data_IF_628166998751
#
_entry.id   IF_628166998751
#
_cell.length_a   1.000
_cell.length_b   1.000
_cell.length_c   1.000
_cell.angle_alpha   90.00
_cell.angle_beta   90.00
_cell.angle_gamma   90.00
#
_symmetry.space_group_name_H-M   'P 1'
#
loop_
_entity.id
_entity.type
_entity.pdbx_description
1 polymer ?
#
# COMPACT_ATOMS: atom_id res chain seq x y z
N UNK A 1 7.73 -0.31 -19.35
CA UNK A 1 7.05 -1.38 -18.16
C UNK A 1 6.23 -2.78 -18.77
N UNK A 2 5.97 -3.86 -17.69
CA UNK A 2 5.33 -4.36 -18.03
C UNK A 2 3.92 -4.00 -18.19
N UNK A 3 2.57 -4.85 -18.75
CA UNK A 3 1.62 -4.28 -18.30
C UNK A 3 0.88 -4.18 -17.13
N UNK A 4 0.92 -5.01 -15.78
CA UNK A 4 0.82 -4.57 -14.80
C UNK A 4 1.51 -3.20 -13.87
N UNK A 5 2.59 -3.23 -14.30
CA UNK A 5 3.83 -2.21 -13.76
C UNK A 5 2.81 -0.59 -14.39
N UNK A 6 2.30 -1.23 -15.85
CA UNK A 6 1.41 0.40 -16.39
C UNK A 6 0.30 0.31 -15.92
N UNK A 7 -0.23 -0.73 -15.48
CA UNK A 7 -1.31 -0.34 -14.75
C UNK A 7 -1.36 0.81 -13.47
N UNK A 8 -0.61 -0.16 -12.39
CA UNK A 8 -0.23 0.38 -11.15
C UNK A 8 -0.08 1.75 -10.91
N UNK A 9 1.08 2.13 -12.80
CA UNK A 9 1.52 3.85 -12.76
C UNK A 9 -0.08 4.60 -12.62
N UNK A 10 -0.79 3.99 -13.95
CA UNK A 10 -1.94 4.96 -13.68
C UNK A 10 -2.87 5.11 -12.86
N UNK A 11 -2.95 4.28 -12.79
CA UNK A 11 -4.14 3.95 -11.51
C UNK A 11 -3.64 4.77 -10.43
N UNK A 12 -2.46 5.24 -10.03
CA UNK A 12 -1.74 5.58 -8.67
C UNK A 12 -1.79 7.38 -9.09
N UNK A 13 -1.29 7.39 -10.39
CA UNK A 13 -1.22 9.01 -10.93
C UNK A 13 -2.38 9.63 -11.02
N UNK A 14 -3.27 8.78 -11.54
CA UNK A 14 -4.67 9.36 -11.74
C UNK A 14 -5.49 9.69 -10.79
N UNK A 15 -5.35 8.42 -9.53
CA UNK A 15 -6.22 8.95 -8.01
C UNK A 15 -5.64 10.16 -7.42
N UNK A 16 -4.17 10.55 -7.18
CA UNK A 16 -3.43 11.36 -6.51
C UNK A 16 -4.40 12.76 -6.19
N UNK A 17 -4.38 12.87 -7.28
CA UNK A 17 -4.94 14.68 -7.42
C UNK A 17 -6.61 14.48 -6.55
N UNK A 18 -7.24 13.87 -6.91
CA UNK A 18 -8.58 14.13 -6.84
C UNK A 18 -8.67 13.11 -5.30
N UNK A 19 -8.05 12.30 -4.81
CA UNK A 19 -7.87 11.71 -3.15
C UNK A 19 -6.91 13.31 -2.84
N UNK A 20 -6.10 13.80 -2.94
CA UNK A 20 -6.13 15.46 -2.20
C UNK A 20 -6.16 16.07 -2.13
N UNK A 21 -7.44 16.60 -3.22
CA UNK A 21 -8.54 17.76 -2.90
C UNK A 21 -9.47 17.34 -1.84
N UNK A 22 -9.91 15.82 -1.74
CA UNK A 22 -11.20 15.10 -1.10
C UNK A 22 -10.28 14.99 0.58
N UNK A 23 -9.08 14.50 0.33
CA UNK A 23 -8.28 14.48 1.92
C UNK A 23 -8.68 16.17 2.54
N UNK A 24 -7.99 16.84 1.86
CA UNK A 24 -7.99 18.28 2.26
C UNK A 24 -9.40 19.12 2.26
N UNK A 25 -10.38 18.73 1.38
CA UNK A 25 -11.56 19.20 2.16
C UNK A 25 -11.98 18.89 3.37
N UNK A 26 -12.30 16.94 3.62
CA UNK A 26 -12.41 16.77 4.59
C UNK A 26 -11.75 16.98 6.21
N UNK A 27 -10.51 17.84 5.61
CA UNK A 27 -9.46 18.20 6.79
C UNK A 27 -10.05 19.65 7.05
N UNK A 28 -10.58 20.27 6.12
CA UNK A 28 -10.86 21.82 6.35
C UNK A 28 -9.25 22.44 5.86
N UNK A 29 -8.66 22.07 5.45
CA UNK A 29 -7.19 22.73 5.08
C UNK A 29 -7.73 23.81 4.10
N UNK A 30 -7.10 24.43 3.57
CA UNK A 30 -6.69 25.25 2.94
C UNK A 30 -6.68 24.37 1.02
N UNK A 31 -7.39 24.97 -0.05
CA UNK A 31 -6.88 24.75 -0.84
C UNK A 31 -5.52 24.86 -1.29
N UNK A 32 -4.88 24.16 -2.16
CA UNK A 32 -3.26 24.16 -2.40
C UNK A 32 -3.31 24.85 -3.84
N UNK A 33 -2.60 25.81 -4.26
CA UNK A 33 -2.59 26.09 -5.80
C UNK A 33 -2.49 25.09 -6.73
N UNK A 34 -2.73 25.38 -8.10
CA UNK A 34 -2.67 24.38 -8.83
C UNK A 34 -1.17 24.05 -9.10
N UNK A 35 0.18 24.85 -9.15
CA UNK A 35 1.33 24.85 -9.13
C UNK A 35 1.74 23.92 -8.27
N UNK A 36 1.14 24.15 -6.83
CA UNK A 36 2.06 22.67 -5.87
C UNK A 36 1.22 21.34 -6.13
N UNK A 37 -0.10 21.41 -6.45
CA UNK A 37 -0.91 20.17 -6.62
C UNK A 37 -0.08 19.89 -8.03
N UNK A 38 0.45 20.31 -9.24
CA UNK A 38 0.92 19.52 -10.75
C UNK A 38 2.13 18.75 -9.85
N UNK A 39 3.11 19.66 -9.62
CA UNK A 39 4.02 19.36 -8.88
C UNK A 39 4.19 18.10 -7.94
N UNK A 40 3.37 18.02 -7.65
CA UNK A 40 3.42 17.11 -6.58
C UNK A 40 3.12 15.57 -7.65
N UNK A 41 2.08 15.76 -8.26
CA UNK A 41 1.72 14.99 -8.94
C UNK A 41 2.92 14.38 -10.29
N UNK A 42 3.77 15.75 -10.52
CA UNK A 42 4.63 15.03 -11.71
C UNK A 42 6.01 14.62 -10.91
N UNK A 43 6.08 14.87 -9.56
CA UNK A 43 7.05 14.55 -8.36
C UNK A 43 6.83 12.66 -8.54
N UNK A 44 5.30 12.84 -8.21
CA UNK A 44 4.91 10.61 -8.15
C UNK A 44 5.27 10.49 -9.32
N UNK A 45 4.75 10.82 -10.71
CA UNK A 45 4.67 10.24 -11.74
C UNK A 45 5.82 9.72 -12.13
N UNK A 46 7.07 10.69 -11.91
CA UNK A 46 8.82 10.42 -11.99
C UNK A 46 9.02 9.16 -11.21
N UNK A 47 8.95 9.14 -9.87
CA UNK A 47 9.68 8.30 -8.56
C UNK A 47 8.57 7.38 -8.51
N UNK A 48 7.44 7.01 -8.74
CA UNK A 48 6.35 6.00 -9.23
C UNK A 48 7.36 4.84 -10.63
N UNK A 49 7.25 5.98 -11.92
CA UNK A 49 8.13 5.16 -13.07
C UNK A 49 9.60 4.73 -13.02
N UNK A 50 10.36 5.69 -11.78
CA UNK A 50 11.59 4.90 -11.07
C UNK A 50 11.70 4.04 -10.85
N UNK A 51 10.43 4.01 -9.95
CA UNK A 51 10.38 2.32 -9.02
C UNK A 51 10.12 1.38 -9.73
N UNK A 52 8.99 1.46 -10.67
CA UNK A 52 8.32 0.23 -11.28
C UNK A 52 9.44 -0.18 -12.61
N UNK A 53 10.40 0.82 -12.56
CA UNK A 53 11.24 0.00 -14.04
C UNK A 53 12.84 -0.89 -13.29
N UNK A 54 12.59 -0.60 -11.61
CA UNK A 54 13.96 -1.26 -11.28
C UNK A 54 13.23 -3.00 -11.20
N UNK A 55 14.16 -3.87 -11.29
CA UNK A 55 14.11 -5.10 -10.86
C UNK A 55 13.37 -5.22 -9.34
N UNK A 56 12.60 -6.21 -9.26
CA UNK A 56 11.55 -6.70 -7.55
C UNK A 56 12.92 -6.68 -6.59
N UNK A 57 13.67 -7.49 -6.87
CA UNK A 57 15.40 -7.11 -5.77
C UNK A 57 15.23 -6.01 -5.31
N UNK A 58 15.38 -5.03 -5.97
CA UNK A 58 15.30 -3.53 -5.73
C UNK A 58 14.20 -2.42 -5.23
N UNK A 59 13.60 -3.10 -5.52
CA UNK A 59 12.73 -2.29 -5.38
C UNK A 59 12.20 -2.36 -3.88
N UNK A 60 13.15 -1.35 -2.95
CA UNK A 60 13.10 -0.87 -1.41
C UNK A 60 11.55 -0.71 -0.74
N UNK A 61 11.09 0.36 -1.82
CA UNK A 61 9.80 1.12 -1.04
C UNK A 61 8.66 0.03 -2.09
N UNK A 62 7.46 0.14 -1.61
CA UNK A 62 6.70 0.20 -2.27
C UNK A 62 6.04 1.47 -3.01
N UNK A 63 4.69 1.27 -3.89
CA UNK A 63 4.01 2.26 -4.85
C UNK A 63 2.81 2.91 -3.38
N UNK A 64 2.56 2.79 -2.56
CA UNK A 64 1.81 3.48 -1.44
C UNK A 64 2.90 4.17 -0.88
N UNK A 65 4.24 3.82 -0.22
CA UNK A 65 4.77 4.95 0.19
C UNK A 65 5.76 5.73 -0.39
N UNK A 66 5.42 5.69 -2.49
CA UNK A 66 6.22 6.56 -2.78
C UNK A 66 4.80 7.46 -2.68
N UNK A 67 3.94 7.00 -2.50
CA UNK A 67 2.59 8.31 -2.90
C UNK A 67 2.18 8.92 -1.35
N UNK A 68 2.82 8.68 -0.78
CA UNK A 68 2.67 8.75 0.96
C UNK A 68 4.10 10.09 1.29
N UNK A 69 5.35 10.10 0.38
CA UNK A 69 6.29 10.71 -0.05
C UNK A 69 6.00 11.43 -0.75
N UNK A 70 5.06 11.84 -2.17
CA UNK A 70 4.52 12.68 -2.76
C UNK A 70 3.84 13.94 -1.80
N UNK A 71 3.37 13.70 -0.49
CA UNK A 71 3.08 14.75 0.67
C UNK A 71 3.68 15.66 0.85
N UNK A 72 5.00 15.30 0.60
CA UNK A 72 6.10 16.62 1.09
C UNK A 72 6.07 18.06 0.77
N UNK A 73 5.66 17.74 -0.71
CA UNK A 73 5.52 18.84 -1.51
C UNK A 73 4.02 19.75 -0.92
N UNK A 74 2.57 18.91 -1.01
CA UNK A 74 1.29 19.63 -0.34
C UNK A 74 1.72 20.07 1.32
N UNK A 75 2.08 19.62 2.00
CA UNK A 75 2.60 19.89 3.61
C UNK A 75 3.09 21.14 3.44
N UNK A 76 4.62 21.26 2.64
CA UNK A 76 5.37 22.47 2.67
C UNK A 76 4.42 23.65 2.47
N UNK A 77 3.48 23.11 1.69
CA UNK A 77 2.68 24.54 1.02
C UNK A 77 1.44 25.28 2.21
N UNK A 78 0.81 24.08 3.11
CA UNK A 78 -0.14 24.50 3.96
C UNK A 78 1.36 24.78 4.83
N UNK A 79 2.45 24.59 5.39
CA UNK A 79 3.19 25.36 6.55
C UNK A 79 3.75 26.35 6.23
N UNK A 80 3.94 26.64 4.86
CA UNK A 80 4.41 28.32 3.85
C UNK A 80 2.80 29.33 4.23
N UNK A 81 1.69 28.79 4.27
CA UNK A 81 0.16 29.37 4.08
C UNK A 81 0.00 29.26 5.81
N UNK A 82 0.68 29.00 7.03
CA UNK A 82 0.35 28.75 8.35
C UNK A 82 -1.06 28.12 8.77
N UNK A 83 -1.33 27.04 7.96
CA UNK A 83 -2.26 26.15 8.09
C UNK A 83 -2.15 25.91 9.12
N UNK A 84 -3.50 25.55 10.52
CA UNK A 84 -3.46 24.65 11.47
C UNK A 84 -3.40 23.29 11.07
N UNK A 85 -2.99 22.64 11.75
CA UNK A 85 -2.59 21.28 11.65
C UNK A 85 -3.36 20.47 12.21
N UNK A 86 -4.33 19.30 11.80
CA UNK A 86 -5.31 18.90 12.62
C UNK A 86 -5.22 18.00 13.60
N UNK A 87 -5.45 17.79 14.64
CA UNK A 87 -5.08 16.56 16.13
C UNK A 87 -4.83 15.56 15.23
N UNK A 88 -3.18 14.77 15.24
CA UNK A 88 -3.50 13.28 14.93
C UNK A 88 -3.55 12.34 15.93
N UNK A 89 -3.97 11.04 15.34
CA UNK A 89 -3.54 10.14 16.11
C UNK A 89 -2.09 9.54 16.54
N UNK A 90 -1.74 9.55 18.13
CA UNK A 90 -0.63 8.66 18.29
C UNK A 90 0.55 7.95 16.89
N UNK A 91 -0.73 6.48 16.87
CA UNK A 91 -0.42 5.17 16.31
C UNK A 91 0.31 6.07 14.73
N UNK A 92 -0.90 6.58 14.30
CA UNK A 92 -0.72 7.59 12.56
C UNK A 92 0.51 8.38 12.42
N UNK A 93 0.57 9.32 14.08
CA UNK A 93 1.71 10.05 13.79
C UNK A 93 3.52 9.15 14.00
N UNK A 94 3.68 8.33 14.74
CA UNK A 94 4.26 7.53 14.94
C UNK A 94 4.92 6.82 13.17
N UNK A 95 3.31 5.80 12.70
CA UNK A 95 3.70 5.40 11.56
C UNK A 95 4.20 6.39 10.61
N UNK A 96 4.06 7.62 9.79
CA UNK A 96 4.00 8.74 9.36
C UNK A 96 4.48 9.76 10.09
N UNK A 97 5.58 10.09 10.88
CA UNK A 97 5.93 11.25 10.83
C UNK A 97 5.84 12.81 10.32
N UNK A 98 6.63 12.45 9.58
CA UNK A 98 6.52 13.64 8.34
C UNK A 98 5.35 14.19 7.68
N UNK A 99 4.20 13.41 8.25
CA UNK A 99 2.71 13.62 7.51
C UNK A 99 1.72 14.49 8.49
N UNK A 100 2.24 16.03 8.17
CA UNK A 100 2.06 16.86 9.73
C UNK A 100 0.53 17.18 9.60
N UNK A 101 0.06 16.99 8.50
CA UNK A 101 -1.45 17.09 8.26
C UNK A 101 -2.28 16.17 8.08
N UNK A 102 -1.69 15.15 8.01
CA UNK A 102 -2.64 13.86 7.70
C UNK A 102 -3.02 13.35 6.44
N UNK A 103 -1.89 13.73 5.50
CA UNK A 103 -2.35 14.18 4.06
C UNK A 103 -1.88 12.41 3.42
N UNK A 104 -1.41 11.97 4.01
CA UNK A 104 -1.20 10.49 3.21
C UNK A 104 -1.62 9.37 3.55
N UNK A 105 -2.38 8.38 2.05
CA UNK A 105 -3.13 7.23 2.34
C UNK A 105 -2.52 6.21 3.29
N UNK A 106 -3.32 5.88 4.52
CA UNK A 106 -2.53 4.85 5.28
C UNK A 106 -2.90 3.70 4.40
N UNK A 107 -3.52 3.47 3.37
CA UNK A 107 -4.25 2.46 2.63
C UNK A 107 -4.13 2.38 1.07
N UNK A 108 -3.80 1.76 -0.28
CA UNK A 108 -4.16 2.33 -1.33
C UNK A 108 -6.02 1.96 -1.77
N UNK A 109 -6.90 1.25 -0.66
CA UNK A 109 -7.81 1.29 -0.73
C UNK A 109 -8.48 2.88 -0.78
N UNK A 110 -8.12 3.79 -0.23
CA UNK A 110 -8.66 5.32 0.38
C UNK A 110 -8.53 5.40 -1.24
N UNK A 111 -7.57 5.30 -2.57
CA UNK A 111 -7.26 6.16 -3.36
C UNK A 111 -8.40 5.06 -4.66
N UNK A 112 -8.98 4.30 -4.27
CA UNK A 112 -10.34 3.75 -5.27
C UNK A 112 -9.70 2.33 -5.83
N UNK A 113 -10.63 1.88 -6.21
CA UNK A 113 -10.69 0.19 -6.61
C UNK A 113 -9.68 -0.26 -7.51
N UNK A 114 -9.72 0.72 -8.40
CA UNK A 114 -8.58 0.29 -9.57
C UNK A 114 -6.89 0.62 -9.45
N UNK A 115 -6.92 1.60 -8.12
CA UNK A 115 -5.29 1.49 -7.16
C UNK A 115 -5.26 0.38 -6.05
N UNK A 116 -6.25 0.36 -5.81
CA UNK A 116 -6.38 -1.04 -5.06
C UNK A 116 -6.01 -2.27 -5.85
N UNK A 117 -6.76 -2.89 -6.31
CA UNK A 117 -6.60 -4.12 -7.53
C UNK A 117 -5.08 -4.14 -8.32
N UNK A 118 -4.66 -3.03 -8.12
CA UNK A 118 -3.20 -2.93 -9.30
C UNK A 118 -1.86 -2.59 -7.76
N UNK A 119 -2.09 -2.42 -6.77
CA UNK A 119 -1.55 -2.67 -5.67
C UNK A 119 -1.17 -3.46 -5.52
N UNK A 120 -2.51 -4.58 -5.04
CA UNK A 120 -2.68 -6.21 -4.36
C UNK A 120 -1.96 -6.83 -6.34
N UNK A 121 -1.93 -6.75 -7.34
CA UNK A 121 -1.40 -7.42 -8.23
C UNK A 121 -0.06 -7.17 -8.51
N UNK A 122 0.69 -5.80 -8.32
CA UNK A 122 2.22 -5.67 -7.95
C UNK A 122 2.94 -6.11 -6.69
N UNK A 123 2.12 -6.24 -5.70
CA UNK A 123 2.56 -7.15 -4.43
C UNK A 123 2.72 -8.56 -4.80
N UNK A 124 1.73 -9.36 -5.31
CA UNK A 124 1.60 -10.70 -5.84
C UNK A 124 2.57 -10.86 -6.60
N UNK A 125 2.89 -10.06 -7.79
CA UNK A 125 4.02 -10.00 -8.92
C UNK A 125 5.46 -10.80 -8.05
N UNK A 126 5.38 -9.71 -7.12
CA UNK A 126 7.17 -8.87 -6.38
C UNK A 126 7.72 -10.05 -5.63
N UNK A 127 6.34 -10.44 -4.69
CA UNK A 127 6.52 -11.88 -4.10
C UNK A 127 6.79 -13.25 -4.58
N UNK A 128 6.10 -13.34 -5.91
CA UNK A 128 6.31 -14.88 -7.08
C UNK A 128 7.40 -14.15 -7.40
N UNK A 129 8.53 -13.31 -7.54
CA UNK A 129 10.06 -12.95 -8.19
C UNK A 129 10.92 -13.01 -7.24
N UNK A 130 10.33 -13.00 -6.03
CA UNK A 130 11.17 -13.14 -4.63
C UNK A 130 11.34 -15.10 -4.36
N UNK A 131 10.07 -15.32 -4.29
CA UNK A 131 10.01 -16.64 -3.73
C UNK A 131 10.79 -17.47 -3.96
N UNK A 132 11.40 -17.77 -4.88
CA UNK A 132 12.96 -18.60 -5.37
C UNK A 132 14.38 -18.43 -4.76
N UNK A 133 14.58 -17.23 -4.48
CA UNK A 133 15.49 -16.59 -3.85
C UNK A 133 15.39 -17.00 -2.55
N UNK A 134 13.94 -17.01 -1.69
CA UNK A 134 14.09 -16.86 0.03
C UNK A 134 14.27 -18.87 -0.03
N UNK A 135 15.19 -19.08 -0.05
CA UNK A 135 15.47 -20.68 0.36
C UNK A 135 14.39 -21.34 1.61
N UNK A 136 13.31 -22.36 1.46
CA UNK A 136 12.31 -22.41 2.54
C UNK A 136 11.03 -21.76 2.95
N UNK A 137 10.51 -20.96 1.81
CA UNK A 137 9.30 -20.57 2.10
C UNK A 137 8.65 -21.36 0.88
N UNK A 138 7.67 -21.90 1.14
CA UNK A 138 6.58 -22.40 0.24
C UNK A 138 5.99 -21.47 -1.00
N UNK A 139 5.21 -22.16 -2.02
CA UNK A 139 5.17 -20.94 -2.76
C UNK A 139 3.12 -20.26 -2.30
N UNK A 140 3.07 -20.34 -1.28
CA UNK A 140 1.79 -19.99 -0.89
C UNK A 140 1.58 -18.07 -0.38
N UNK A 141 0.67 -18.05 -0.76
CA UNK A 141 0.12 -16.34 -0.12
C UNK A 141 -0.64 -17.18 0.73
N UNK A 142 -1.02 -16.14 2.06
CA UNK A 142 -1.72 -16.31 2.73
C UNK A 142 -2.45 -14.93 2.75
N UNK A 143 -3.63 -15.25 2.88
CA UNK A 143 -5.33 -14.32 2.83
C UNK A 143 -5.40 -14.04 4.19
N UNK A 144 -5.90 -13.68 4.90
CA UNK A 144 -6.54 -13.35 6.10
C UNK A 144 -7.56 -11.97 5.70
N UNK A 145 -8.97 -11.96 5.28
CA UNK A 145 -9.91 -11.25 5.19
C UNK A 145 -11.16 -11.96 5.11
N UNK A 146 -12.29 -10.39 5.59
CA UNK A 146 -13.12 -10.91 5.91
C UNK A 146 -14.15 -10.74 4.75
N UNK A 147 -13.59 -10.15 3.51
CA UNK A 147 -14.64 -9.75 2.32
C UNK A 147 -14.07 -10.67 1.56
N UNK A 148 -15.21 -11.15 0.71
CA UNK A 148 -15.30 -12.21 -0.23
C UNK A 148 -14.73 -11.63 -1.47
N UNK A 149 -15.18 -10.61 -2.00
CA UNK A 149 -14.36 -9.17 -3.13
C UNK A 149 -13.34 -9.36 -2.94
N UNK A 150 -12.36 -9.01 -2.37
CA UNK A 150 -11.27 -8.55 -1.97
C UNK A 150 -10.17 -10.07 -1.85
N UNK A 151 -11.08 -10.96 -1.46
CA UNK A 151 -10.62 -12.30 -1.34
C UNK A 151 -10.69 -13.06 -3.07
N UNK A 152 -11.31 -12.77 -4.01
CA UNK A 152 -11.19 -13.35 -5.12
C UNK A 152 -10.70 -12.60 -6.45
N UNK A 153 -10.14 -11.45 -5.75
CA UNK A 153 -9.30 -10.29 -6.70
C UNK A 153 -7.54 -10.67 -6.25
N UNK A 154 -7.48 -11.19 -4.81
CA UNK A 154 -6.26 -11.87 -4.30
C UNK A 154 -5.99 -12.89 -4.92
N UNK A 155 -7.40 -13.88 -5.16
CA UNK A 155 -7.34 -15.47 -5.51
C UNK A 155 -6.57 -15.49 -7.13
N UNK A 156 -7.35 -15.02 -8.19
CA UNK A 156 -7.40 -14.13 -9.78
C UNK A 156 -5.66 -13.77 -9.89
N UNK A 157 -5.10 -12.81 -8.88
CA UNK A 157 -3.51 -12.74 -9.01
C UNK A 157 -2.80 -13.56 -8.80
N UNK A 158 -3.12 -14.03 -7.26
CA UNK A 158 -2.24 -15.73 -7.47
C UNK A 158 -2.11 -16.13 -7.65
N UNK A 159 -3.12 -16.82 -9.05
CA UNK A 159 -3.21 -17.95 -9.96
C UNK A 159 -2.69 -17.66 -11.13
N UNK A 160 -2.64 -15.96 -10.98
CA UNK A 160 -1.97 -16.10 -12.42
C UNK A 160 -0.32 -15.50 -12.43
N UNK A 161 0.46 -15.78 -10.91
CA UNK A 161 1.11 -16.07 -10.50
C UNK A 161 1.76 -17.19 -9.87
N UNK A 162 1.46 -18.11 -10.52
CA UNK A 162 1.36 -19.64 -10.32
C UNK A 162 1.70 -20.17 -8.63
N UNK A 163 1.32 -19.31 -7.57
CA UNK A 163 1.28 -19.61 -5.99
C UNK A 163 0.08 -20.22 -5.72
N UNK A 164 -0.37 -20.46 -4.50
CA UNK A 164 -1.12 -21.01 -4.09
C UNK A 164 -1.59 -20.35 -2.87
N UNK A 165 -3.10 -20.24 -2.89
CA UNK A 165 -3.71 -19.47 -1.95
C UNK A 165 -3.79 -20.35 -0.60
N UNK A 166 -3.82 -20.04 0.37
CA UNK A 166 -4.49 -20.35 1.21
C UNK A 166 -4.79 -19.45 2.72
N UNK A 167 -6.17 -20.17 3.30
CA UNK A 167 -6.74 -19.79 4.70
C UNK A 167 -5.54 -20.03 6.14
N UNK A 168 -5.72 -19.11 6.76
CA UNK A 168 -4.88 -19.41 7.84
C UNK A 168 -5.59 -18.75 9.26
N UNK A 169 -6.28 -20.12 9.60
CA UNK A 169 -7.36 -19.89 11.18
C UNK A 169 -6.00 -19.56 12.09
N UNK A 170 -6.20 -18.27 12.31
CA UNK A 170 -4.71 -17.35 13.35
C UNK A 170 -5.31 -18.29 14.57
N UNK A 171 -6.22 -17.97 15.13
CA UNK A 171 -6.68 -18.36 16.78
C UNK A 171 -6.66 -19.52 16.77
N UNK A 172 -6.52 -21.01 16.09
CA UNK A 172 -6.44 -21.54 16.35
C UNK A 172 -5.52 -22.29 15.60
N UNK A 173 -4.42 -21.73 15.12
CA UNK A 173 -3.04 -22.51 14.82
C UNK A 173 -2.15 -22.52 15.72
N UNK A 174 -1.32 -23.57 15.76
CA UNK A 174 -0.22 -23.38 16.99
C UNK A 174 0.86 -23.87 15.83
N UNK A 175 1.12 -23.29 14.48
CA UNK A 175 2.05 -23.62 13.61
C UNK A 175 2.06 -22.24 12.72
N UNK A 176 2.87 -21.39 12.97
CA UNK A 176 3.21 -20.29 11.80
C UNK A 176 3.82 -20.38 10.59
N UNK A 177 2.64 -20.17 9.56
CA UNK A 177 2.71 -21.08 8.16
C UNK A 177 3.98 -19.91 7.56
N UNK A 178 4.97 -19.97 6.76
CA UNK A 178 5.93 -19.38 6.58
C UNK A 178 5.62 -19.05 4.83
N UNK A 179 4.50 -18.44 4.58
CA UNK A 179 4.30 -17.77 3.07
C UNK A 179 5.44 -16.98 2.31
N UNK A 180 5.06 -17.03 1.22
CA UNK A 180 5.86 -15.55 0.56
C UNK A 180 5.39 -14.51 0.51
N UNK A 181 4.25 -14.09 1.40
CA UNK A 181 3.44 -12.86 1.10
C UNK A 181 2.47 -13.55 2.13
N UNK A 182 1.68 -12.92 2.92
CA UNK A 182 0.74 -12.75 3.82
C UNK A 182 -0.18 -11.06 3.29
N UNK A 183 -1.62 -11.66 2.83
CA UNK A 183 -2.53 -10.34 2.63
C UNK A 183 -3.43 -10.12 4.07
N UNK A 184 -3.27 -8.78 5.07
CA UNK A 184 -4.28 -9.16 5.72
C UNK A 184 -5.29 -8.02 5.85
N UNK A 185 -6.96 -8.20 5.94
CA UNK A 185 -7.60 -6.99 6.23
C UNK A 185 -7.66 -6.78 7.78
N UNK A 186 -7.06 -5.72 7.58
CA UNK A 186 -7.16 -4.84 9.05
C UNK A 186 -8.58 -5.06 9.74
N UNK A 187 -9.76 -5.52 9.02
CA UNK A 187 -10.92 -5.16 10.07
C UNK A 187 -11.30 -6.84 10.19
N UNK A 188 -10.50 -7.60 9.77
CA UNK A 188 -10.74 -8.78 10.35
C UNK A 188 -10.15 -8.85 11.90
N UNK A 189 -11.07 -9.79 12.69
CA UNK A 189 -10.87 -9.35 14.08
C UNK A 189 -8.98 -9.90 14.56
N UNK A 190 -8.93 -11.08 13.57
CA UNK A 190 -7.53 -11.30 14.19
C UNK A 190 -6.61 -10.56 13.51
N UNK A 191 -6.84 -9.42 13.00
CA UNK A 191 -5.79 -8.78 11.98
C UNK A 191 -4.60 -8.92 12.94
N UNK A 192 -4.42 -7.94 13.87
CA UNK A 192 -3.32 -7.54 14.28
C UNK A 192 -2.42 -8.60 15.09
N UNK A 193 -3.26 -9.71 15.55
CA UNK A 193 -2.49 -11.07 15.65
C UNK A 193 -1.65 -11.35 14.92
N UNK A 194 -2.24 -11.72 13.36
CA UNK A 194 -1.93 -12.24 12.10
C UNK A 194 -0.57 -11.38 11.78
N UNK A 195 -0.78 -9.88 11.83
CA UNK A 195 -0.15 -9.12 11.37
C UNK A 195 1.50 -9.46 12.01
N UNK A 196 1.39 -9.31 14.01
CA UNK A 196 2.59 -9.40 14.58
C UNK A 196 3.11 -10.75 14.33
N UNK A 197 2.62 -12.07 14.24
CA UNK A 197 3.00 -13.24 14.17
C UNK A 197 3.71 -13.22 12.71
N UNK A 198 3.20 -13.18 11.66
CA UNK A 198 3.71 -13.14 10.69
C UNK A 198 5.04 -11.99 10.27
N UNK A 199 5.04 -10.83 10.47
CA UNK A 199 6.18 -9.87 10.29
C UNK A 199 7.44 -10.71 11.52
N UNK A 200 6.82 -11.28 12.58
CA UNK A 200 7.88 -11.88 13.52
C UNK A 200 8.67 -13.41 12.94
N UNK A 201 7.91 -13.54 12.22
CA UNK A 201 8.70 -15.07 11.56
C UNK A 201 8.82 -14.54 9.93
N UNK A 202 9.42 -13.21 9.73
CA UNK A 202 9.94 -12.36 8.82
C UNK A 202 9.01 -12.65 7.46
N UNK A 203 7.64 -12.90 7.71
CA UNK A 203 7.05 -12.55 6.47
C UNK A 203 6.59 -10.74 5.49
N UNK A 204 6.89 -10.97 4.71
CA UNK A 204 6.23 -9.56 4.31
C UNK A 204 4.87 -9.61 4.36
N UNK A 205 4.06 -8.67 4.80
CA UNK A 205 2.61 -8.36 4.99
C UNK A 205 1.91 -7.72 4.37
N UNK A 206 0.96 -7.68 3.75
CA UNK A 206 0.34 -6.24 2.87
C UNK A 206 -0.86 -5.98 3.59
N UNK A 207 -1.60 -5.10 4.36
CA UNK A 207 -2.20 -4.39 5.89
C UNK A 207 -3.08 -4.08 4.47
N UNK A 208 -4.03 -4.53 4.12
CA UNK A 208 -5.28 -3.50 3.76
C UNK A 208 -6.74 -3.65 4.45
N UNK A 209 -7.69 -2.56 3.47
CA UNK A 209 -9.04 -2.62 4.73
C UNK A 209 -9.57 -0.65 4.91
#
# INVERSE_FOLDING_TARGET
MNAPASALHSAFVGAFIPYLKGILDERRLPPLPDEALSSARAWLEEELAHLLALPFSRQHRSPLEVVQEAMAGPTAELDRVGAVAPLRDPVAVAALPGDRYGLAPASSNVLGEEAFAAHMAWGIAKAAALAPLVSGQGRQVIVVSNDLIDRSRIEDAVRGAELQMQSWPVAESTDVPRPVLAFVDVTHPDADEAIAVLAAAGTSVVAYG
#
